data_IF_714330479934
#
_entry.id   IF_714330479934
#
_cell.length_a   1.000
_cell.length_b   1.000
_cell.length_c   1.000
_cell.angle_alpha   90.00
_cell.angle_beta   90.00
_cell.angle_gamma   90.00
#
_symmetry.space_group_name_H-M   'P 1'
#
loop_
_entity.id
_entity.type
_entity.pdbx_description
1 polymer ?
#
# COMPACT_ATOMS: atom_id res chain seq x y z
N UNK A 1 22.22 -1.96 1.47
CA UNK A 1 21.51 -0.94 1.11
C UNK A 1 20.44 -1.41 -0.01
N UNK A 2 21.13 -1.78 -0.88
CA UNK A 2 20.18 -1.68 -2.19
C UNK A 2 19.28 -3.30 -2.29
N UNK A 3 19.76 -4.38 -1.54
CA UNK A 3 19.38 -5.57 -1.31
C UNK A 3 18.11 -5.64 -0.25
N UNK A 4 17.83 -4.65 0.81
CA UNK A 4 17.08 -4.50 1.60
C UNK A 4 15.79 -3.66 0.92
N UNK A 5 16.37 -2.54 0.15
CA UNK A 5 15.12 -2.04 -0.94
C UNK A 5 14.55 -3.13 -1.60
N UNK A 6 15.53 -4.11 -2.33
CA UNK A 6 14.38 -4.84 -3.10
C UNK A 6 13.32 -6.04 -2.33
N UNK A 7 13.70 -6.47 -1.08
CA UNK A 7 13.35 -7.56 -0.09
C UNK A 7 12.02 -6.42 0.23
N UNK A 8 11.64 -5.13 0.44
CA UNK A 8 10.61 -4.45 1.50
C UNK A 8 10.15 -4.11 -0.23
N UNK A 9 10.57 -3.71 -1.11
CA UNK A 9 9.74 -3.71 -2.54
C UNK A 9 9.06 -4.98 -3.50
N UNK A 10 9.64 -6.49 -3.00
CA UNK A 10 8.90 -7.81 -2.82
C UNK A 10 7.60 -7.56 -2.36
N UNK A 11 7.90 -7.30 -1.02
CA UNK A 11 6.56 -7.53 -0.03
C UNK A 11 5.64 -6.14 -0.25
N UNK A 12 6.27 -5.49 -0.65
CA UNK A 12 4.79 -4.23 -1.40
C UNK A 12 4.25 -4.10 -2.49
N UNK A 13 4.80 -5.69 -3.22
CA UNK A 13 4.36 -5.86 -4.45
C UNK A 13 3.60 -7.09 -4.07
N UNK A 14 3.55 -7.87 -3.30
CA UNK A 14 2.75 -9.14 -2.80
C UNK A 14 1.77 -8.49 -2.10
N UNK A 15 1.60 -7.50 -1.48
CA UNK A 15 0.76 -7.07 -0.89
C UNK A 15 -0.29 -6.24 -1.65
N UNK A 16 0.47 -5.37 -2.62
CA UNK A 16 -0.17 -4.51 -4.08
C UNK A 16 -0.55 -5.69 -4.42
N UNK A 17 -0.93 -6.81 -4.77
CA UNK A 17 -1.22 -7.88 -5.86
C UNK A 17 -2.85 -8.20 -4.81
N UNK A 18 -2.56 -8.32 -3.71
CA UNK A 18 -3.79 -8.44 -3.01
C UNK A 18 -4.82 -7.57 -2.09
N UNK A 19 -4.48 -6.09 -2.36
CA UNK A 19 -5.07 -5.02 -2.61
C UNK A 19 -5.76 -4.88 -3.99
N UNK A 20 -5.00 -5.08 -5.25
CA UNK A 20 -5.37 -5.08 -6.66
C UNK A 20 -6.74 -6.31 -6.82
N UNK A 21 -6.64 -7.07 -6.10
CA UNK A 21 -7.88 -8.19 -5.90
C UNK A 21 -9.17 -7.67 -5.21
N UNK A 22 -8.78 -6.68 -4.36
CA UNK A 22 -9.68 -6.18 -3.36
C UNK A 22 -10.17 -4.87 -4.10
N UNK A 23 -9.58 -4.15 -4.70
CA UNK A 23 -9.86 -3.02 -5.69
C UNK A 23 -10.42 -3.26 -6.80
N UNK A 24 -10.46 -4.29 -7.39
CA UNK A 24 -11.46 -4.83 -8.42
C UNK A 24 -13.16 -5.40 -7.70
N UNK A 25 -13.42 -5.86 -6.91
CA UNK A 25 -14.27 -6.38 -6.29
C UNK A 25 -14.65 -5.10 -5.75
N UNK A 26 -14.52 -4.01 -5.11
CA UNK A 26 -14.80 -3.28 -4.65
C UNK A 26 -15.07 -1.91 -6.25
N UNK A 27 -14.86 -1.73 -7.03
CA UNK A 27 -15.25 -1.06 -8.46
C UNK A 27 -16.69 -1.56 -8.74
N UNK A 28 -16.58 -3.03 -8.86
CA UNK A 28 -17.96 -3.41 -9.03
C UNK A 28 -18.94 -3.29 -8.11
N UNK A 29 -18.78 -2.83 -6.62
CA UNK A 29 -19.86 -2.76 -5.55
C UNK A 29 -19.91 -0.98 -5.65
N UNK A 30 -18.81 -0.34 -6.07
CA UNK A 30 -18.92 1.17 -6.00
C UNK A 30 -20.17 1.55 -7.19
N UNK A 31 -20.21 0.96 -8.13
CA UNK A 31 -21.40 0.81 -8.88
C UNK A 31 -22.77 0.92 -8.30
N UNK A 32 -23.26 0.30 -7.34
CA UNK A 32 -24.09 0.15 -6.16
C UNK A 32 -24.08 1.20 -5.26
N UNK A 33 -22.89 1.31 -4.43
CA UNK A 33 -22.35 2.55 -3.63
C UNK A 33 -21.58 2.81 -3.83
N UNK A 34 -21.75 4.30 -4.34
CA UNK A 34 -20.69 5.52 -4.71
C UNK A 34 -19.92 5.88 -3.52
N UNK A 35 -20.13 5.69 -2.18
CA UNK A 35 -19.13 5.80 -1.27
C UNK A 35 -17.97 5.07 -1.15
N UNK A 36 -18.19 3.99 -1.80
CA UNK A 36 -16.80 3.14 -1.81
C UNK A 36 -16.03 3.52 -3.16
N UNK A 37 -16.24 4.37 -3.85
CA UNK A 37 -15.87 4.85 -4.78
C UNK A 37 -13.77 6.10 -4.03
N UNK A 38 -14.00 6.17 -2.90
CA UNK A 38 -12.91 6.76 -2.23
C UNK A 38 -12.05 5.72 -1.58
N UNK A 39 -12.90 4.82 -1.20
CA UNK A 39 -11.76 3.91 -0.75
C UNK A 39 -11.39 2.62 -1.83
N UNK A 40 -11.74 2.51 -3.15
CA UNK A 40 -11.10 2.05 -4.62
C UNK A 40 -9.95 2.98 -4.85
N UNK A 41 -10.08 4.45 -5.28
CA UNK A 41 -9.40 5.36 -5.29
C UNK A 41 -8.00 4.85 -4.47
N UNK A 42 -8.01 5.19 -2.90
CA UNK A 42 -6.47 4.94 -2.38
C UNK A 42 -6.27 3.50 -2.53
N UNK A 43 -7.03 2.25 -2.68
CA UNK A 43 -6.44 0.88 -3.00
C UNK A 43 -5.78 0.85 -4.57
N UNK A 44 -6.50 1.48 -5.55
CA UNK A 44 -5.92 1.42 -7.07
C UNK A 44 -4.59 1.87 -6.64
N UNK A 45 -4.66 3.55 -5.87
CA UNK A 45 -3.19 4.55 -6.13
C UNK A 45 -2.07 3.45 -4.96
N UNK A 46 -2.33 2.70 -4.36
CA UNK A 46 -0.99 1.83 -3.53
C UNK A 46 -0.88 0.88 -4.50
N UNK A 47 -1.75 0.19 -5.97
CA UNK A 47 -1.42 -0.41 -6.42
C UNK A 47 -0.38 0.22 -8.15
N UNK A 48 -0.94 1.30 -8.02
CA UNK A 48 0.13 2.41 -9.04
C UNK A 48 1.49 2.88 -8.53
N UNK A 49 1.33 3.00 -7.10
CA UNK A 49 2.78 3.50 -6.29
C UNK A 49 3.35 2.44 -6.82
N UNK A 50 3.07 0.94 -6.20
CA UNK A 50 3.82 -0.43 -6.57
C UNK A 50 4.47 -0.52 -7.65
N UNK A 51 3.75 -0.62 -8.62
CA UNK A 51 4.33 -0.55 -10.00
C UNK A 51 5.26 0.40 -10.46
N UNK A 52 4.58 1.68 -10.24
CA UNK A 52 5.75 3.31 -10.93
C UNK A 52 6.93 3.17 -9.73
N UNK A 53 7.06 2.52 -8.63
CA UNK A 53 8.31 2.41 -7.68
C UNK A 53 9.19 1.30 -8.25
N UNK A 54 8.65 0.04 -8.57
CA UNK A 54 9.43 -1.18 -9.10
C UNK A 54 9.96 -1.01 -10.58
N UNK A 55 8.60 -0.17 -11.08
CA UNK A 55 9.70 0.42 -11.98
C UNK A 55 11.03 1.48 -12.53
N UNK A 56 10.68 2.34 -11.36
CA UNK A 56 11.72 3.43 -10.84
C UNK A 56 12.96 2.75 -10.48
N UNK A 57 12.69 1.61 -9.54
CA UNK A 57 14.22 0.88 -9.07
C UNK A 57 14.68 -0.19 -10.24
N UNK A 58 13.89 -0.43 -11.12
CA UNK A 58 14.28 -1.38 -12.21
C UNK A 58 15.33 -0.30 -13.15
N UNK A 59 14.93 0.61 -13.65
CA UNK A 59 14.81 1.62 -14.30
C UNK A 59 16.12 2.57 -13.88
N UNK A 60 15.67 3.14 -13.01
CA UNK A 60 16.67 4.12 -12.52
C UNK A 60 17.71 3.71 -11.74
N UNK A 61 17.87 2.89 -10.45
CA UNK A 61 18.94 2.58 -9.17
C UNK A 61 19.50 1.34 -9.79
N UNK A 62 18.66 0.46 -10.70
CA UNK A 62 19.55 -0.34 -11.33
C UNK A 62 20.59 -0.62 -12.68
N UNK A 63 19.37 0.16 -13.42
CA UNK A 63 20.34 -0.12 -14.99
C UNK A 63 20.52 1.08 -15.12
N UNK A 64 20.38 2.73 -14.65
CA UNK A 64 21.13 3.98 -14.38
C UNK A 64 20.77 4.52 -15.59
N UNK A 65 19.37 3.86 -15.52
CA UNK A 65 18.86 4.54 -16.77
C UNK A 65 17.86 6.32 -16.87
N UNK A 66 17.16 6.72 -17.32
CA UNK A 66 16.45 7.27 -17.06
C UNK A 66 14.63 7.45 -17.25
N UNK A 67 13.96 7.93 -16.31
CA UNK A 67 12.76 8.15 -16.72
C UNK A 67 11.83 8.95 -16.67
N UNK A 68 10.68 8.90 -17.31
CA UNK A 68 10.10 10.17 -18.21
C UNK A 68 9.45 11.04 -16.68
N UNK A 69 9.33 12.43 -17.05
CA UNK A 69 8.72 13.48 -15.93
C UNK A 69 7.04 13.00 -15.70
N UNK A 70 6.44 12.48 -16.36
CA UNK A 70 5.12 11.91 -16.81
C UNK A 70 5.07 10.66 -15.57
N UNK A 71 5.96 9.40 -16.16
CA UNK A 71 6.17 8.94 -15.09
C UNK A 71 6.54 9.21 -13.27
N UNK A 72 7.22 10.07 -13.43
CA UNK A 72 7.78 10.98 -11.91
C UNK A 72 6.16 11.53 -11.34
N UNK A 73 5.73 11.85 -11.69
CA UNK A 73 4.55 12.76 -11.55
C UNK A 73 3.54 11.79 -11.15
N UNK A 74 3.04 11.07 -12.00
CA UNK A 74 2.50 9.21 -11.31
C UNK A 74 2.71 8.49 -9.94
N UNK A 75 4.11 8.51 -9.90
CA UNK A 75 4.97 7.65 -8.68
C UNK A 75 4.78 8.90 -7.59
N UNK A 76 4.78 9.91 -8.17
CA UNK A 76 4.90 10.89 -6.77
C UNK A 76 3.28 11.07 -5.75
N UNK A 77 2.34 11.41 -7.19
CA UNK A 77 0.79 11.15 -6.76
C UNK A 77 0.38 10.33 -6.16
N UNK A 78 0.74 9.21 -6.59
CA UNK A 78 0.19 7.91 -5.48
C UNK A 78 0.93 7.52 -4.67
N UNK A 79 2.39 7.74 -4.57
CA UNK A 79 3.57 7.87 -2.91
C UNK A 79 2.16 8.41 -2.21
N UNK A 80 2.11 9.69 -2.46
CA UNK A 80 1.13 10.90 -1.45
C UNK A 80 -0.05 9.66 -1.12
N UNK A 81 -0.61 9.38 -1.89
CA UNK A 81 -2.25 8.73 -1.35
C UNK A 81 -1.40 7.30 -0.87
N UNK A 82 -0.93 6.81 -1.43
CA UNK A 82 -0.19 5.54 -0.81
C UNK A 82 0.11 5.63 1.09
N UNK A 83 0.80 6.56 1.33
CA UNK A 83 1.37 7.02 2.39
C UNK A 83 -0.30 7.81 3.33
N UNK A 84 -0.85 8.09 2.77
CA UNK A 84 -1.93 8.40 3.79
C UNK A 84 -2.66 7.05 4.07
N UNK A 85 -3.21 6.10 2.82
CA UNK A 85 -3.28 4.85 3.34
C UNK A 85 -2.67 4.05 3.95
N UNK A 86 -1.45 4.23 4.18
CA UNK A 86 -0.38 3.19 5.36
C UNK A 86 -0.29 3.73 6.72
N UNK A 87 -0.39 5.34 6.75
CA UNK A 87 -1.28 6.06 8.03
C UNK A 87 -2.22 5.62 8.62
N UNK A 88 -3.57 5.56 7.54
CA UNK A 88 -4.82 5.11 8.05
C UNK A 88 -5.14 3.71 8.38
N UNK A 89 -4.07 2.86 7.55
CA UNK A 89 -4.11 1.33 8.06
C UNK A 89 -3.36 0.84 9.64
N UNK A 90 -2.07 1.72 9.09
CA UNK A 90 -0.98 1.75 11.00
C UNK A 90 -2.12 2.33 12.18
N UNK A 91 -3.30 3.16 11.94
CA UNK A 91 -4.24 3.54 13.21
C UNK A 91 -5.30 2.75 13.03
N UNK A 92 -5.88 2.03 11.73
CA UNK A 92 -6.78 0.89 12.30
C UNK A 92 -6.11 -0.13 12.56
N UNK A 93 -5.05 -0.39 12.54
CA UNK A 93 -4.68 -2.05 13.12
C UNK A 93 -4.19 -1.84 14.83
N UNK A 94 -3.26 -0.37 15.58
CA UNK A 94 -3.52 -0.11 16.32
C UNK A 94 -5.16 0.20 16.90
N UNK A 95 -6.05 0.16 16.62
CA UNK A 95 -7.33 0.14 16.96
C UNK A 95 -7.37 -1.24 16.82
N UNK A 96 -7.10 -2.07 16.18
CA UNK A 96 -7.48 -2.91 16.39
C UNK A 96 -6.97 -4.49 17.44
N UNK A 97 -5.18 -3.25 17.93
CA UNK A 97 -4.71 -4.58 18.60
C UNK A 97 -5.73 -3.80 20.05
N UNK A 98 -5.51 -2.65 20.31
CA UNK A 98 -5.78 -2.03 21.54
C UNK A 98 -7.34 -2.00 21.74
N UNK A 99 -8.40 -2.36 20.94
CA UNK A 99 -9.66 -2.36 21.16
C UNK A 99 -10.53 -3.56 20.31
N UNK A 100 -9.68 -4.89 20.52
CA UNK A 100 -10.40 -5.43 20.00
C UNK A 100 -11.60 -6.59 20.01
N UNK A 101 -12.56 -6.21 20.88
CA UNK A 101 -13.95 -6.34 20.86
C UNK A 101 -15.12 -5.77 20.41
N UNK A 102 -14.44 -4.08 19.77
CA UNK A 102 -15.30 -3.48 19.26
C UNK A 102 -15.00 -4.12 17.27
N UNK A 103 -14.49 -5.06 17.61
CA UNK A 103 -14.30 -5.32 16.41
C UNK A 103 -15.11 -6.70 16.43
N UNK A 104 -14.97 -7.68 17.39
CA UNK A 104 -15.57 -9.11 17.93
C UNK A 104 -16.99 -9.09 17.54
N UNK A 105 -17.11 -7.61 17.90
CA UNK A 105 -19.17 -7.32 17.94
C UNK A 105 -19.43 -6.93 16.58
N UNK A 106 -18.49 -6.80 15.41
CA UNK A 106 -18.64 -7.05 14.00
C UNK A 106 -18.84 -8.40 13.39
N UNK A 107 -18.51 -8.87 14.62
CA UNK A 107 -17.85 -10.48 13.68
C UNK A 107 -19.06 -11.21 14.24
N UNK A 108 -19.96 -11.36 15.49
CA UNK A 108 -20.90 -12.09 15.64
C UNK A 108 -21.85 -12.10 15.15
N UNK A 109 -22.33 -11.06 13.90
CA UNK A 109 -23.23 -11.73 12.40
C UNK A 109 -22.12 -13.09 11.67
N UNK A 110 -21.26 -13.11 11.92
CA UNK A 110 -20.49 -14.32 11.08
C UNK A 110 -21.59 -15.97 11.22
N UNK A 111 -21.83 -16.43 10.39
CA UNK A 111 -22.72 -17.80 10.09
C UNK A 111 -21.75 -18.81 11.25
N UNK A 112 -22.36 -19.48 11.71
CA UNK A 112 -21.69 -20.62 12.73
C UNK A 112 -20.87 -21.75 12.24
N UNK A 113 -19.90 -21.47 13.16
CA UNK A 113 -18.30 -22.11 12.22
C UNK A 113 -17.46 -21.78 12.53
N UNK A 114 -17.37 -20.07 12.31
CA UNK A 114 -15.80 -19.80 12.18
C UNK A 114 -16.04 -18.80 13.89
N UNK A 115 -15.21 -19.43 14.71
CA UNK A 115 -14.71 -18.61 15.79
C UNK A 115 -14.16 -17.72 16.17
N UNK A 116 -14.28 -16.50 15.61
CA UNK A 116 -13.32 -15.45 15.50
C UNK A 116 -12.81 -15.10 17.10
N UNK A 117 -11.51 -14.97 17.42
CA UNK A 117 -11.05 -15.21 18.79
C UNK A 117 -10.59 -13.28 18.80
N UNK A 118 -10.60 -13.06 20.46
CA UNK A 118 -9.99 -11.75 20.65
C UNK A 118 -8.80 -11.72 20.12
N UNK A 119 -7.93 -13.06 20.73
CA UNK A 119 -6.39 -13.57 20.23
C UNK A 119 -6.16 -13.20 18.78
N UNK A 120 -7.31 -13.92 17.73
CA UNK A 120 -7.30 -13.97 16.18
C UNK A 120 -7.15 -12.51 15.84
N UNK A 121 -7.79 -11.80 16.43
CA UNK A 121 -8.15 -10.01 15.87
C UNK A 121 -6.84 -9.23 16.39
N UNK A 122 -6.36 -9.63 17.32
CA UNK A 122 -4.88 -8.80 18.07
C UNK A 122 -3.94 -9.43 17.25
N UNK A 123 -3.90 -10.74 16.91
CA UNK A 123 -2.51 -10.98 15.74
C UNK A 123 -2.72 -10.93 14.36
N UNK A 124 -4.05 -10.57 13.75
CA UNK A 124 -4.53 -10.20 12.44
C UNK A 124 -3.71 -8.53 13.18
N UNK A 125 -4.48 -7.65 13.75
CA UNK A 125 -3.67 -6.33 13.92
C UNK A 125 -1.88 -6.18 13.97
N UNK A 126 -1.33 -6.82 15.12
CA UNK A 126 -0.15 -6.96 14.78
C UNK A 126 0.60 -6.90 13.18
N UNK A 127 -0.12 -8.22 12.50
CA UNK A 127 0.58 -8.41 11.12
C UNK A 127 -0.15 -7.22 10.36
N UNK A 128 -1.10 -6.59 10.07
CA UNK A 128 -1.46 -5.78 9.43
C UNK A 128 -0.36 -4.43 9.69
N UNK A 129 -0.22 -4.05 11.12
CA UNK A 129 0.97 -3.11 11.33
C UNK A 129 2.03 -3.23 10.73
N UNK A 130 2.58 -4.76 10.83
CA UNK A 130 4.02 -4.61 10.23
C UNK A 130 3.54 -4.41 8.59
N UNK A 131 2.55 -4.82 8.05
CA UNK A 131 2.43 -5.03 6.69
C UNK A 131 2.62 -3.07 5.87
N UNK A 132 1.88 -2.26 7.02
CA UNK A 132 1.75 -1.01 6.64
C UNK A 132 2.98 -0.05 6.84
N UNK A 133 3.65 -0.67 7.90
CA UNK A 133 4.85 -0.26 8.22
C UNK A 133 6.22 -0.47 7.25
N UNK A 134 5.84 -1.69 6.46
CA UNK A 134 6.45 -1.68 5.97
C UNK A 134 6.33 -0.94 4.36
N UNK A 135 5.32 -1.07 3.85
CA UNK A 135 4.65 -0.23 3.04
C UNK A 135 4.85 1.55 3.42
N UNK A 136 5.10 2.24 4.64
CA UNK A 136 5.25 3.21 4.74
C UNK A 136 6.79 3.59 4.63
N UNK A 137 7.60 2.47 5.12
CA UNK A 137 8.97 2.58 5.53
C UNK A 137 9.59 2.81 3.72
N UNK A 138 8.96 1.95 3.29
CA UNK A 138 9.39 1.69 1.69
C UNK A 138 8.75 2.98 0.47
N UNK A 139 8.12 3.78 1.12
CA UNK A 139 7.67 5.58 0.39
C UNK A 139 8.42 5.89 0.74
N UNK A 140 9.00 6.23 2.15
CA UNK A 140 9.73 7.19 2.66
C UNK A 140 11.33 6.79 1.31
N UNK A 141 11.30 5.99 1.56
CA UNK A 141 12.71 5.14 1.05
C UNK A 141 12.85 5.29 -0.32
N UNK A 142 11.46 5.47 -1.24
CA UNK A 142 11.39 5.77 -2.66
C UNK A 142 11.84 7.27 -2.71
N UNK A 143 11.06 8.41 -1.84
CA UNK A 143 11.19 9.72 -2.32
C UNK A 143 12.79 9.92 -1.53
N UNK A 144 13.03 9.45 -1.00
CA UNK A 144 15.04 9.69 -0.45
C UNK A 144 15.63 9.29 -2.16
N UNK A 145 15.30 8.00 -2.63
CA UNK A 145 16.18 7.68 -3.72
C UNK A 145 15.67 8.81 -5.36
N UNK A 146 14.14 8.70 -5.25
CA UNK A 146 13.80 9.86 -6.28
C UNK A 146 14.41 11.32 -5.87
N UNK A 147 14.84 11.94 -4.88
CA UNK A 147 15.74 13.07 -4.58
C UNK A 147 16.99 12.78 -4.84
N UNK A 148 17.58 11.45 -4.63
CA UNK A 148 18.84 11.50 -4.97
C UNK A 148 19.30 11.19 -6.75
N UNK A 149 18.16 11.10 -7.26
CA UNK A 149 18.67 10.53 -8.70
C UNK A 149 17.46 11.52 -9.77
N UNK A 150 17.93 12.66 -8.79
CA UNK A 150 17.06 13.77 -9.87
C UNK A 150 17.43 14.28 -11.38
N UNK A 151 18.62 13.99 -11.63
CA UNK A 151 19.54 14.25 -12.74
C UNK A 151 18.83 13.28 -13.90
N UNK A 152 18.58 11.71 -13.56
CA UNK A 152 17.66 10.75 -14.14
C UNK A 152 16.44 11.44 -14.96
N UNK A 153 15.71 12.37 -14.41
CA UNK A 153 14.45 12.76 -14.81
C UNK A 153 14.16 14.16 -15.58
N UNK A 154 15.61 14.36 -16.02
CA UNK A 154 15.53 15.88 -17.13
C UNK A 154 15.47 15.77 -18.52
N UNK A 155 15.88 14.42 -19.07
CA UNK A 155 15.74 14.57 -20.38
C UNK A 155 14.90 13.72 -21.31
N UNK A 156 14.09 14.61 -22.25
CA UNK A 156 12.95 13.61 -22.48
C UNK A 156 11.76 14.72 -22.16
N UNK A 157 11.15 15.48 -22.46
CA UNK A 157 9.69 16.03 -22.85
C UNK A 157 9.46 15.61 -23.96
#
# INVERSE_FOLDING_TARGET
>A
MMIIYRILGFIVTIFSSFVAITAIVGLFMAVSNPSVLFQCFLLVSVVLYSWYANKFFAQVVLLKGVMTKKQKDWLQVNAIVAFVFSVMGIIGAWVMITQPKDFLEKFTQMPEGVAVTEDMIIKTGYFLLAVFAVLFTHIIWTYILVRKHKHQFETKA
#
